data_IF_850758424372
#
_entry.id   IF_850758424372
#
_cell.length_a   1.000
_cell.length_b   1.000
_cell.length_c   1.000
_cell.angle_alpha   90.00
_cell.angle_beta   90.00
_cell.angle_gamma   90.00
#
_symmetry.space_group_name_H-M   'P 1'
#
loop_
_entity.id
_entity.type
_entity.pdbx_description
1 polymer ?
#
# COMPACT_ATOMS: atom_id res chain seq x y z
N UNK A 1 -18.81 8.98 14.39
CA UNK A 1 -18.79 7.88 14.12
C UNK A 1 -17.99 7.07 13.67
N UNK A 2 -17.79 5.78 14.14
CA UNK A 2 -17.16 4.66 13.89
C UNK A 2 -16.98 4.19 12.83
N UNK A 3 -16.31 3.94 12.25
CA UNK A 3 -15.32 3.50 10.77
C UNK A 3 -14.91 2.24 10.86
N UNK A 4 -15.62 1.38 10.41
CA UNK A 4 -14.03 -0.18 10.79
C UNK A 4 -14.96 -0.92 9.93
N UNK A 5 -14.43 -2.35 9.85
CA UNK A 5 -14.33 -3.05 8.57
C UNK A 5 -16.23 -3.79 8.30
N UNK A 6 -17.15 -3.51 9.31
CA UNK A 6 -18.63 -3.99 9.20
C UNK A 6 -19.50 -2.49 8.45
N UNK A 7 -18.85 -1.35 8.72
CA UNK A 7 -19.70 -0.20 8.78
C UNK A 7 -18.75 0.84 8.66
N UNK A 8 -18.40 1.19 7.09
CA UNK A 8 -17.34 1.94 6.47
C UNK A 8 -18.31 2.92 5.70
N UNK A 9 -18.67 4.05 6.13
CA UNK A 9 -19.35 5.25 5.69
C UNK A 9 -18.28 6.31 4.53
N UNK A 10 -17.31 6.13 4.98
CA UNK A 10 -16.13 6.76 3.96
C UNK A 10 -14.79 5.58 3.33
N UNK A 11 -14.12 6.22 2.48
CA UNK A 11 -13.20 5.24 1.82
C UNK A 11 -11.79 5.39 2.27
N UNK A 12 -11.35 4.50 2.85
CA UNK A 12 -10.15 4.73 3.93
C UNK A 12 -8.99 5.17 3.40
N UNK A 13 -8.16 4.47 2.34
CA UNK A 13 -7.11 5.02 1.84
C UNK A 13 -7.08 6.82 1.26
N UNK A 14 -8.12 7.43 0.77
CA UNK A 14 -8.04 8.59 1.02
C UNK A 14 -7.86 9.41 2.63
N UNK A 15 -8.46 9.17 3.52
CA UNK A 15 -8.32 9.39 4.97
C UNK A 15 -6.89 9.33 5.46
N UNK A 16 -6.61 8.11 5.21
CA UNK A 16 -4.87 7.82 5.50
C UNK A 16 -4.26 8.65 4.72
N UNK A 17 -4.39 8.92 3.80
CA UNK A 17 -3.27 9.90 2.75
C UNK A 17 -3.35 11.11 3.60
N UNK A 18 -4.82 11.58 3.56
CA UNK A 18 -4.65 13.00 4.30
C UNK A 18 -4.52 12.86 5.40
N UNK A 19 -4.40 12.02 6.24
CA UNK A 19 -3.86 12.44 7.87
C UNK A 19 -2.77 11.94 7.52
N UNK A 20 -1.95 12.16 6.74
CA UNK A 20 -0.41 12.00 6.80
C UNK A 20 -0.20 10.31 7.18
N UNK A 21 -0.69 9.21 7.20
CA UNK A 21 -0.43 8.30 7.68
C UNK A 21 0.06 7.15 6.78
N UNK A 22 0.19 7.40 5.44
CA UNK A 22 0.60 6.71 3.90
C UNK A 22 0.82 7.21 3.05
N UNK A 23 1.03 6.55 1.82
CA UNK A 23 0.83 7.08 0.22
C UNK A 23 0.29 6.07 -0.30
N UNK A 24 -0.42 6.15 -1.60
CA UNK A 24 -0.99 5.19 -2.42
C UNK A 24 0.20 3.82 -2.81
N UNK A 25 -0.46 2.71 -3.06
CA UNK A 25 0.53 2.00 -3.52
C UNK A 25 0.52 1.61 -4.82
N UNK A 26 1.04 0.32 -5.73
CA UNK A 26 0.63 -0.06 -6.75
C UNK A 26 -0.63 -0.91 -6.53
N UNK A 27 -1.31 -1.60 -5.30
CA UNK A 27 -2.34 -1.91 -5.64
C UNK A 27 -3.89 -1.39 -5.56
N UNK A 28 -3.24 0.02 -5.70
CA UNK A 28 -4.58 0.88 -5.78
C UNK A 28 -5.35 1.30 -5.47
N UNK A 29 -6.39 0.26 -4.09
CA UNK A 29 -7.06 0.14 -3.20
C UNK A 29 -6.28 1.10 -1.38
N UNK A 30 -4.84 0.53 -1.54
CA UNK A 30 -4.29 0.21 -0.28
C UNK A 30 -2.98 0.79 -0.22
N UNK A 31 -2.79 1.71 1.09
CA UNK A 31 -1.81 2.43 1.21
C UNK A 31 -0.91 1.57 1.79
N UNK A 32 0.39 2.40 1.89
CA UNK A 32 1.58 1.76 2.58
C UNK A 32 2.13 2.89 3.95
N UNK A 33 2.17 2.71 5.12
CA UNK A 33 2.86 3.46 6.19
C UNK A 33 4.05 3.64 6.38
N UNK A 34 5.29 4.63 6.30
CA UNK A 34 6.21 4.56 6.39
C UNK A 34 7.57 4.01 7.15
N UNK A 35 6.79 3.65 8.40
CA UNK A 35 7.13 2.52 9.53
C UNK A 35 6.31 1.37 9.43
N UNK A 36 5.02 1.40 9.19
CA UNK A 36 4.67 0.11 9.24
C UNK A 36 4.73 -0.92 8.20
N UNK A 37 4.80 -0.03 7.27
CA UNK A 37 4.77 -0.83 5.75
C UNK A 37 3.20 -0.93 5.25
N UNK A 38 3.59 -1.55 4.21
CA UNK A 38 1.99 -2.01 3.50
C UNK A 38 0.92 -3.18 4.43
N UNK A 39 1.41 -3.17 5.85
CA UNK A 39 0.93 -4.51 6.28
C UNK A 39 0.32 -4.06 7.81
N UNK A 40 -0.76 -3.27 7.03
CA UNK A 40 -1.66 -2.83 8.33
C UNK A 40 -3.52 -2.68 8.55
N UNK A 41 -4.20 -2.71 8.78
CA UNK A 41 -5.29 -2.42 9.01
C UNK A 41 -5.76 -0.78 9.95
N UNK A 42 -6.86 -0.42 8.73
CA UNK A 42 -6.99 1.28 9.30
C UNK A 42 -8.87 0.74 9.57
N UNK A 43 -8.80 2.12 10.91
CA UNK A 43 -10.38 2.40 11.40
C UNK A 43 -10.32 3.60 11.35
N UNK A 44 -11.50 4.30 11.09
CA UNK A 44 -11.37 5.97 11.96
C UNK A 44 -12.18 6.33 12.59
N UNK A 45 -12.60 7.62 13.16
CA UNK A 45 -13.66 8.16 14.10
C UNK A 45 -14.01 9.43 13.53
N UNK A 46 -14.64 9.64 12.55
CA UNK A 46 -15.68 10.91 12.44
C UNK A 46 -15.93 11.82 13.36
N UNK A 47 -15.49 13.13 13.82
CA UNK A 47 -15.80 13.53 14.91
C UNK A 47 -16.55 15.24 14.59
N UNK A 48 -17.08 16.03 14.53
CA UNK A 48 -17.30 17.78 14.98
C UNK A 48 -16.26 17.96 15.86
N UNK A 49 -15.59 17.50 16.76
CA UNK A 49 -14.53 18.05 17.57
C UNK A 49 -13.50 18.70 16.80
N UNK A 50 -13.47 20.00 17.11
CA UNK A 50 -12.81 20.60 16.54
C UNK A 50 -10.50 20.36 16.75
N UNK A 51 -10.21 19.34 16.00
CA UNK A 51 -8.77 19.19 15.77
C UNK A 51 -8.21 19.92 14.58
N UNK A 52 -6.96 19.80 15.00
CA UNK A 52 -5.71 20.70 13.85
C UNK A 52 -5.78 19.61 12.90
N UNK A 53 -5.85 19.32 11.69
CA UNK A 53 -5.71 18.62 10.48
C UNK A 53 -3.48 18.41 10.65
N UNK A 54 -3.95 16.86 10.21
CA UNK A 54 -2.48 16.48 9.76
C UNK A 54 -2.16 16.70 8.40
N UNK A 55 -1.40 17.04 7.66
CA UNK A 55 -0.66 17.07 6.45
C UNK A 55 -0.43 15.94 6.03
N UNK A 56 -0.64 15.68 4.41
CA UNK A 56 0.11 14.64 3.65
C UNK A 56 1.47 14.45 3.77
N UNK A 57 1.87 13.25 3.23
CA UNK A 57 3.68 12.80 3.74
C UNK A 57 3.77 11.89 2.28
N UNK A 58 4.89 12.47 2.08
CA UNK A 58 5.93 12.18 0.87
C UNK A 58 7.49 11.34 1.66
N UNK A 59 7.24 9.76 1.14
CA UNK A 59 8.23 8.99 1.56
C UNK A 59 8.68 8.20 0.26
N UNK A 60 8.34 8.70 -0.98
CA UNK A 60 9.00 8.02 -2.09
C UNK A 60 8.03 6.59 -2.49
N UNK A 61 6.87 6.31 -2.28
CA UNK A 61 6.15 5.39 -2.62
C UNK A 61 5.52 4.88 -3.93
N UNK A 62 5.46 6.35 -4.92
CA UNK A 62 5.10 6.37 -6.01
C UNK A 62 5.95 5.43 -7.08
N UNK A 63 7.92 6.43 -6.63
CA UNK A 63 8.44 5.97 -7.24
C UNK A 63 9.12 4.95 -6.84
N UNK A 64 8.73 3.96 -6.15
CA UNK A 64 9.28 2.38 -5.47
C UNK A 64 8.66 2.06 -6.00
N UNK A 65 7.30 1.95 -5.99
CA UNK A 65 5.58 1.46 -6.90
C UNK A 65 5.96 1.13 -7.94
N UNK A 66 6.65 1.99 -8.83
CA UNK A 66 7.08 2.25 -10.67
C UNK A 66 8.33 0.99 -10.76
N UNK A 67 8.98 1.18 -9.81
CA UNK A 67 10.08 -0.02 -10.17
C UNK A 67 9.74 -1.38 -9.55
N UNK A 68 9.32 -1.92 -8.65
CA UNK A 68 9.12 -2.37 -7.60
C UNK A 68 8.50 -4.14 -8.28
N UNK A 69 6.95 -4.12 -8.76
CA UNK A 69 6.12 -4.99 -9.01
C UNK A 69 6.14 -5.90 -8.56
N UNK A 70 6.46 -6.30 -7.29
CA UNK A 70 6.39 -7.52 -6.54
C UNK A 70 5.45 -7.87 -6.08
N UNK A 71 4.40 -7.38 -5.36
CA UNK A 71 3.03 -7.72 -5.34
C UNK A 71 2.20 -7.97 -6.82
N UNK A 72 3.06 -7.51 -7.85
CA UNK A 72 2.31 -7.81 -8.97
C UNK A 72 2.60 -9.04 -9.58
N UNK A 73 3.87 -9.53 -9.70
CA UNK A 73 3.81 -10.95 -9.74
C UNK A 73 4.26 -12.00 -9.08
N UNK A 74 3.71 -11.94 -7.48
CA UNK A 74 3.39 -12.69 -7.03
C UNK A 74 2.21 -12.47 -6.64
N UNK A 75 1.20 -12.19 -7.12
CA UNK A 75 -0.18 -12.05 -7.44
C UNK A 75 -0.84 -13.34 -7.65
N UNK A 76 -1.57 -14.08 -7.07
CA UNK A 76 -1.96 -15.53 -7.28
C UNK A 76 -3.40 -15.20 -7.93
N UNK A 77 -4.23 -14.35 -8.33
CA UNK A 77 -5.05 -14.58 -9.31
C UNK A 77 -5.19 -13.55 -10.42
N UNK A 78 -3.41 -12.94 -10.66
CA UNK A 78 -2.97 -11.96 -11.43
C UNK A 78 -4.08 -11.19 -11.47
N UNK A 79 -4.35 -10.27 -10.65
CA UNK A 79 -5.41 -8.73 -10.41
C UNK A 79 -4.69 -7.45 -10.73
N UNK A 80 -3.53 -7.43 -10.24
CA UNK A 80 -2.66 -6.28 -9.86
C UNK A 80 -2.16 -5.69 -11.57
N UNK A 81 -1.85 -4.64 -11.25
CA UNK A 81 -1.22 -4.37 -13.09
C UNK A 81 0.66 -4.28 -12.90
N UNK A 82 0.72 -4.31 -13.78
CA UNK A 82 2.51 -4.52 -14.01
C UNK A 82 2.71 -2.85 -14.49
N UNK A 83 1.57 -2.08 -14.79
CA UNK A 83 2.34 -1.00 -15.78
C UNK A 83 2.67 -0.03 -14.81
N UNK A 84 3.62 0.34 -15.15
CA UNK A 84 5.07 1.44 -14.71
C UNK A 84 4.22 2.10 -13.67
N UNK A 85 3.63 3.20 -14.69
CA UNK A 85 2.62 4.58 -14.48
C UNK A 85 1.47 4.10 -13.39
N UNK A 86 0.69 4.96 -12.63
CA UNK A 86 -0.53 5.05 -12.43
C UNK A 86 -0.97 5.73 -13.51
N UNK A 87 -2.42 5.53 -13.69
CA UNK A 87 -3.52 6.25 -14.57
C UNK A 87 -4.93 7.15 -13.40
N UNK A 88 -5.09 7.72 -14.36
CA UNK A 88 -6.05 8.82 -13.64
C UNK A 88 -7.70 7.92 -13.66
N UNK A 89 -8.29 8.02 -12.36
CA UNK A 89 -9.50 6.78 -12.17
C UNK A 89 -10.09 7.52 -10.92
N UNK A 90 -11.22 8.12 -11.26
CA UNK A 90 -12.25 8.64 -10.83
C UNK A 90 -11.71 10.38 -10.08
N UNK A 91 -11.04 11.08 -11.18
CA UNK A 91 -10.90 12.37 -10.95
C UNK A 91 -8.87 11.92 -10.25
N UNK A 92 -8.35 11.25 -9.29
CA UNK A 92 -6.82 11.65 -9.20
C UNK A 92 -6.35 9.94 -9.55
N UNK A 93 -4.71 9.80 -9.61
CA UNK A 93 -3.46 9.36 -10.17
C UNK A 93 -3.77 7.93 -9.53
N UNK A 94 -3.70 6.75 -10.03
CA UNK A 94 -3.71 5.45 -9.39
C UNK A 94 -3.74 3.91 -10.05
N UNK A 95 -2.92 3.24 -9.22
CA UNK A 95 -2.87 1.60 -10.09
C UNK A 95 -4.06 1.25 -10.15
N UNK A 96 -4.54 0.77 -11.34
CA UNK A 96 -5.75 0.05 -10.77
C UNK A 96 -5.76 -1.60 -11.33
N UNK A 97 -6.19 -2.30 -10.01
CA UNK A 97 -6.05 -3.37 -9.85
C UNK A 97 -7.68 -3.79 -10.11
N UNK A 98 -7.58 -5.33 -11.17
CA UNK A 98 -9.02 -6.36 -11.05
C UNK A 98 -9.48 -6.59 -9.99
N UNK A 99 -10.61 -5.89 -9.61
CA UNK A 99 -10.89 -5.62 -7.96
C UNK A 99 -12.21 -6.92 -8.01
N UNK A 100 -12.39 -7.66 -9.11
CA UNK A 100 -13.36 -8.30 -9.20
C UNK A 100 -12.40 -9.94 -9.37
N UNK A 101 -11.58 -10.29 -9.98
CA UNK A 101 -11.13 -11.45 -9.85
C UNK A 101 -9.99 -11.32 -8.34
N UNK A 102 -9.51 -10.57 -7.94
CA UNK A 102 -9.05 -10.53 -6.47
C UNK A 102 -9.88 -10.59 -5.32
N UNK A 103 -11.23 -10.36 -5.82
CA UNK A 103 -12.45 -10.56 -4.97
C UNK A 103 -12.64 -12.28 -4.60
N UNK A 104 -13.05 -12.50 -6.20
CA UNK A 104 -13.45 -13.86 -6.57
C UNK A 104 -12.16 -14.99 -6.31
N UNK A 105 -10.91 -14.76 -6.58
CA UNK A 105 -10.51 -15.48 -5.53
C UNK A 105 -10.06 -15.32 -4.17
N UNK A 106 -9.94 -14.21 -3.40
CA UNK A 106 -10.50 -13.99 -2.02
C UNK A 106 -11.38 -15.04 -1.14
N UNK A 107 -12.50 -15.11 -1.99
CA UNK A 107 -13.90 -15.92 -1.58
C UNK A 107 -13.86 -17.54 -1.78
N UNK A 108 -13.33 -17.86 -3.04
CA UNK A 108 -13.56 -18.91 -3.69
C UNK A 108 -12.14 -20.06 -3.36
N UNK A 109 -10.83 -19.42 -3.14
CA UNK A 109 -9.63 -20.29 -3.09
C UNK A 109 -10.12 -21.35 -2.36
N UNK A 110 -9.68 -22.85 -2.22
CA UNK A 110 -9.69 -24.09 -1.84
C UNK A 110 -8.95 -24.24 -0.79
N UNK A 111 -7.54 -23.78 -1.20
CA UNK A 111 -6.17 -23.76 -0.26
C UNK A 111 -5.91 -22.51 0.55
N UNK A 112 -7.02 -22.37 0.67
CA UNK A 112 -6.77 -21.23 2.47
C UNK A 112 -7.97 -20.60 2.36
N UNK A 113 -7.77 -19.29 3.50
CA UNK A 113 -8.78 -18.48 3.83
C UNK A 113 -8.81 -17.08 3.32
N UNK A 114 -9.60 -16.21 2.42
CA UNK A 114 -9.17 -15.13 1.58
C UNK A 114 -7.50 -15.16 1.14
N UNK A 115 -7.06 -13.74 0.68
CA UNK A 115 -5.80 -13.36 0.66
C UNK A 115 -5.02 -12.53 0.71
N UNK A 116 -3.86 -12.30 1.27
CA UNK A 116 -3.06 -11.27 2.15
C UNK A 116 -1.99 -11.19 1.04
N UNK A 117 -1.13 -11.80 -0.28
CA UNK A 117 -0.14 -12.34 -0.51
C UNK A 117 0.95 -11.27 -0.95
N UNK A 118 0.01 -9.87 -1.22
CA UNK A 118 0.73 -8.75 -2.16
C UNK A 118 0.90 -7.98 -0.99
N UNK A 119 0.69 -8.05 0.43
CA UNK A 119 1.15 -7.60 1.73
C UNK A 119 2.34 -8.68 1.85
N UNK A 120 2.53 -9.36 2.21
CA UNK A 120 3.66 -10.79 2.68
C UNK A 120 5.06 -10.25 1.76
N UNK A 121 4.60 -9.97 0.33
CA UNK A 121 5.83 -9.98 -0.39
C UNK A 121 5.84 -8.81 -0.72
N UNK A 122 5.56 -7.49 -0.33
CA UNK A 122 6.22 -6.16 -0.26
C UNK A 122 7.44 -5.71 0.30
N UNK A 123 8.27 -5.29 -0.25
CA UNK A 123 8.87 -5.26 0.29
C UNK A 123 9.25 -4.26 1.50
N UNK A 124 8.44 -3.19 1.85
CA UNK A 124 8.15 -2.58 2.46
C UNK A 124 7.14 -3.32 4.35
N UNK A 125 7.16 -4.57 3.83
CA UNK A 125 6.59 -5.35 4.94
C UNK A 125 7.38 -5.73 5.97
N UNK A 126 8.41 -5.44 6.44
CA UNK A 126 9.39 -5.27 7.19
C UNK A 126 8.84 -4.98 8.71
N UNK A 127 8.82 -5.81 9.38
CA UNK A 127 8.84 -5.84 11.27
C UNK A 127 9.84 -5.43 11.80
N UNK A 128 11.05 -5.42 11.14
CA UNK A 128 12.35 -5.04 11.55
C UNK A 128 12.74 -3.58 12.08
N UNK A 129 12.84 -3.47 13.74
CA UNK A 129 13.72 -2.11 14.08
C UNK A 129 15.21 -2.01 14.24
N UNK A 130 15.96 -2.13 13.37
CA UNK A 130 17.30 -2.27 13.12
C UNK A 130 17.22 -0.71 12.41
N UNK A 131 18.51 -0.48 12.92
CA UNK A 131 18.81 0.89 12.57
C UNK A 131 18.95 0.42 10.66
N UNK A 132 19.91 -0.26 10.37
CA UNK A 132 20.47 -0.44 9.01
C UNK A 132 19.08 -0.78 8.26
N UNK A 133 17.92 -1.62 9.10
CA UNK A 133 16.36 -1.47 8.18
C UNK A 133 15.81 -0.31 7.93
N UNK A 134 16.45 0.98 8.68
CA UNK A 134 15.64 2.04 8.73
C UNK A 134 16.78 3.23 7.78
N UNK A 135 17.80 2.88 7.38
CA UNK A 135 18.62 3.40 7.04
C UNK A 135 17.87 3.01 5.01
N UNK A 136 18.02 1.36 5.24
CA UNK A 136 18.02 1.34 4.05
C UNK A 136 16.46 1.58 3.33
N UNK A 137 15.60 1.53 4.47
CA UNK A 137 14.10 2.11 3.83
C UNK A 137 14.11 3.50 3.26
N UNK A 138 14.40 4.40 4.30
CA UNK A 138 15.06 5.93 3.98
C UNK A 138 15.84 5.89 2.63
N UNK A 139 16.83 4.95 2.44
CA UNK A 139 17.56 5.44 0.98
C UNK A 139 16.48 4.63 0.29
N UNK A 140 16.11 3.79 0.24
CA UNK A 140 14.51 3.37 -0.91
C UNK A 140 13.63 4.12 -1.44
N UNK A 141 13.43 4.69 -0.17
CA UNK A 141 12.50 6.76 -0.64
C UNK A 141 12.93 7.88 -1.48
N UNK A 142 13.90 7.30 -1.76
CA UNK A 142 14.88 8.71 -2.47
C UNK A 142 14.79 8.31 -3.91
N UNK A 143 13.82 8.24 -4.81
CA UNK A 143 13.77 8.16 -6.11
C UNK A 143 13.83 6.78 -6.85
N UNK A 144 13.35 6.24 -7.63
CA UNK A 144 13.70 5.13 -8.31
C UNK A 144 14.70 4.24 -8.78
N UNK A 145 15.75 4.84 -8.62
CA UNK A 145 17.41 4.47 -8.63
C UNK A 145 17.55 3.70 -7.12
N UNK A 146 17.25 4.15 -6.13
CA UNK A 146 17.73 3.81 -4.74
C UNK A 146 16.54 3.28 -4.33
N UNK A 147 15.11 3.23 -4.90
CA UNK A 147 14.43 1.78 -4.74
C UNK A 147 14.46 0.58 -5.67
N UNK A 148 14.98 0.81 -6.84
CA UNK A 148 15.77 -0.52 -7.79
C UNK A 148 16.46 -0.97 -6.71
N UNK A 149 17.72 -0.25 -6.30
CA UNK A 149 18.45 -1.54 -5.39
C UNK A 149 17.94 -2.21 -3.90
N UNK A 150 16.97 -1.38 -3.18
CA UNK A 150 15.95 -1.77 -2.13
C UNK A 150 15.57 -3.15 -2.89
N UNK A 151 14.84 -2.84 -3.94
CA UNK A 151 14.49 -3.99 -4.38
C UNK A 151 15.13 -5.47 -4.47
N UNK A 152 16.30 -5.12 -5.46
CA UNK A 152 17.29 -6.03 -5.22
C UNK A 152 17.57 -6.75 -4.37
N UNK A 153 17.92 -5.69 -3.21
CA UNK A 153 18.56 -6.37 -1.85
C UNK A 153 17.15 -7.15 -0.94
N UNK A 154 16.33 -6.85 -1.15
CA UNK A 154 15.01 -7.58 -1.10
C UNK A 154 14.79 -8.98 -1.43
N UNK A 155 15.30 -9.16 -3.08
CA UNK A 155 15.34 -10.57 -3.71
C UNK A 155 16.32 -11.70 -3.23
N UNK A 156 16.77 -11.02 -2.75
CA UNK A 156 18.87 -11.75 -2.24
C UNK A 156 18.51 -12.44 -0.75
#
# INVERSE_FOLDING_TARGET
RAQHFTNYNAVMPPCIIAAGLGELTRTGDCTAHPRLGFRHKVAAVTTDLPLAPDKPIDFGMLDFCRVCGKCADNCPSGAITKDKEPVEYNGYLRWNTDSKKCTIFRATNKEGSSCGRCMKVCPWDSKEQSWFHEAGTWIGSHGEASSSLLKKIDDM
#
